data_IF_872987258099
#
_entry.id   IF_872987258099
#
_cell.length_a   1.000
_cell.length_b   1.000
_cell.length_c   1.000
_cell.angle_alpha   90.00
_cell.angle_beta   90.00
_cell.angle_gamma   90.00
#
_symmetry.space_group_name_H-M   'P 1'
#
loop_
_entity.id
_entity.type
_entity.pdbx_description
1 polymer ?
#
# COMPACT_ATOMS: atom_id res chain seq x y z
N UNK A 1 -3.47 -0.04 21.55
CA UNK A 1 -4.24 0.78 21.16
C UNK A 1 -4.03 -0.10 19.52
N UNK A 2 -5.81 -0.41 19.26
CA UNK A 2 -5.67 -1.21 17.78
C UNK A 2 -6.04 0.41 16.82
N UNK A 3 -4.69 -0.43 15.69
CA UNK A 3 -4.86 0.96 14.38
C UNK A 3 -6.33 1.10 13.23
N UNK A 4 -6.56 1.86 13.14
CA UNK A 4 -8.22 2.02 11.77
C UNK A 4 -7.48 1.00 10.91
N UNK A 5 -8.95 0.55 10.05
CA UNK A 5 -9.27 -0.13 8.59
C UNK A 5 -10.07 0.14 7.90
N UNK A 6 -10.12 0.08 6.40
CA UNK A 6 -11.31 0.61 5.69
C UNK A 6 -11.56 -0.76 5.00
N UNK A 7 -12.63 -0.92 5.23
CA UNK A 7 -13.55 -2.43 4.48
C UNK A 7 -14.78 -2.36 3.68
N UNK A 8 -14.55 -2.99 2.46
CA UNK A 8 -16.30 -3.19 2.24
C UNK A 8 -16.61 -4.60 2.87
N UNK A 9 -17.50 -5.03 3.12
CA UNK A 9 -17.89 -6.39 4.70
C UNK A 9 -18.86 -7.23 3.68
N UNK A 10 -20.00 -6.21 3.37
CA UNK A 10 -21.15 -7.22 3.67
C UNK A 10 -22.08 -6.14 2.87
N UNK A 11 -23.17 -6.04 2.29
CA UNK A 11 -24.20 -6.01 1.24
C UNK A 11 -25.81 -6.21 2.43
N UNK A 12 -26.75 -5.64 2.24
CA UNK A 12 -27.61 -5.26 2.80
C UNK A 12 -28.68 -6.81 3.19
N UNK A 13 -28.61 -7.84 2.13
CA UNK A 13 -29.27 -9.03 2.32
C UNK A 13 -27.92 -10.17 1.80
N UNK A 14 -26.89 -10.14 2.19
CA UNK A 14 -25.34 -10.71 1.70
C UNK A 14 -24.31 -10.48 0.97
N UNK A 15 -24.05 -11.27 -0.37
CA UNK A 15 -22.64 -10.77 -0.58
C UNK A 15 -22.84 -10.33 -2.23
N UNK A 16 -24.05 -10.84 -2.53
CA UNK A 16 -24.08 -10.72 -4.38
C UNK A 16 -26.08 -10.12 -4.37
N UNK A 17 -25.89 -9.71 -6.02
CA UNK A 17 -27.54 -9.32 -6.23
C UNK A 17 -28.20 -7.97 -5.21
N UNK A 18 -27.04 -6.88 -4.78
CA UNK A 18 -27.51 -6.26 -4.08
C UNK A 18 -28.30 -4.94 -4.19
N UNK A 19 -28.67 -4.04 -4.27
CA UNK A 19 -28.84 -2.76 -4.45
C UNK A 19 -28.34 -2.05 -4.87
N UNK A 20 -27.47 -1.22 -5.66
CA UNK A 20 -26.30 -0.07 -5.84
C UNK A 20 -26.78 0.94 -4.59
N UNK A 21 -25.14 1.68 -4.32
CA UNK A 21 -25.17 2.71 -3.41
C UNK A 21 -25.27 1.88 -1.65
N UNK A 22 -24.86 2.06 -0.58
CA UNK A 22 -24.99 2.09 0.83
C UNK A 22 -26.21 1.94 1.30
N UNK A 23 -26.62 1.19 1.28
CA UNK A 23 -28.12 0.82 1.76
C UNK A 23 -28.32 0.90 3.11
N UNK A 24 -27.38 0.26 4.43
CA UNK A 24 -27.33 -0.10 5.41
C UNK A 24 -26.71 1.22 6.17
N UNK A 25 -26.10 1.49 5.58
CA UNK A 25 -24.73 2.83 5.82
C UNK A 25 -23.44 2.04 6.65
N UNK A 26 -23.44 0.53 6.49
CA UNK A 26 -22.48 -0.27 6.88
C UNK A 26 -21.83 -1.22 5.82
N UNK A 27 -22.16 -0.85 4.98
CA UNK A 27 -21.81 -2.27 3.71
C UNK A 27 -19.92 -1.84 3.82
N UNK A 28 -19.75 -0.19 3.19
CA UNK A 28 -17.99 -0.33 3.45
C UNK A 28 -18.20 0.29 4.84
N UNK A 29 -17.46 0.32 6.12
CA UNK A 29 -17.09 0.60 7.30
C UNK A 29 -15.52 1.22 7.69
N UNK A 30 -15.50 1.36 8.68
CA UNK A 30 -14.21 1.63 9.64
C UNK A 30 -14.54 0.82 10.37
N UNK A 31 -13.33 0.06 10.83
CA UNK A 31 -12.72 -1.49 11.58
C UNK A 31 -11.94 -0.37 12.82
N UNK A 32 -11.77 -1.36 13.65
CA UNK A 32 -10.49 -1.38 14.50
C UNK A 32 -9.27 -2.75 13.59
N UNK A 33 -8.70 -2.56 13.65
CA UNK A 33 -7.92 -3.92 13.16
C UNK A 33 -7.76 -5.00 14.21
N UNK A 34 -8.30 -6.00 13.45
CA UNK A 34 -8.64 -7.52 14.04
C UNK A 34 -7.40 -8.86 14.08
N UNK A 35 -7.45 -9.78 14.73
CA UNK A 35 -6.33 -10.79 14.21
C UNK A 35 -7.50 -12.00 13.30
N UNK A 36 -7.51 -11.49 12.02
CA UNK A 36 -8.10 -12.17 10.65
C UNK A 36 -7.26 -13.53 10.73
N UNK A 37 -7.22 -14.22 9.69
CA UNK A 37 -6.28 -15.05 9.06
C UNK A 37 -6.01 -14.74 7.53
N UNK A 38 -4.99 -13.57 8.27
CA UNK A 38 -4.12 -12.70 6.46
C UNK A 38 -3.48 -13.62 6.16
N UNK A 39 -3.45 -13.92 5.56
CA UNK A 39 -2.24 -14.92 4.39
C UNK A 39 -0.90 -13.88 3.62
N UNK A 40 -1.13 -12.28 3.78
CA UNK A 40 -0.39 -11.57 3.39
C UNK A 40 -0.82 -10.16 3.49
N UNK A 41 0.39 -8.80 3.60
CA UNK A 41 0.26 -7.65 3.27
C UNK A 41 0.81 -7.59 1.91
N UNK A 42 0.12 -6.53 1.30
CA UNK A 42 0.71 -6.26 0.33
C UNK A 42 0.83 -4.69 0.27
N UNK A 43 2.34 -4.39 0.26
CA UNK A 43 2.52 -2.74 0.51
C UNK A 43 3.60 -1.89 -0.80
N UNK A 44 2.41 -1.26 -1.01
CA UNK A 44 2.60 -0.72 -1.91
C UNK A 44 4.44 0.40 -1.52
N UNK A 45 5.35 0.40 -2.55
CA UNK A 45 6.46 0.94 -3.08
C UNK A 45 6.61 1.95 -2.30
N UNK A 46 5.70 2.81 -3.01
CA UNK A 46 5.97 4.34 -3.23
C UNK A 46 4.65 4.94 -1.65
N UNK A 47 5.51 5.60 -0.74
CA UNK A 47 4.97 5.85 0.22
C UNK A 47 3.19 7.08 0.18
N UNK A 48 4.17 8.05 -1.09
CA UNK A 48 3.19 8.84 -1.50
C UNK A 48 1.44 7.93 -2.30
N UNK A 49 2.09 7.10 -2.48
CA UNK A 49 1.10 6.08 -3.48
C UNK A 49 0.34 5.52 -2.41
N UNK A 50 0.94 5.38 -1.50
CA UNK A 50 0.12 4.39 0.00
C UNK A 50 -1.13 5.54 0.56
N UNK A 51 -0.25 6.60 0.79
CA UNK A 51 -0.98 7.40 1.33
C UNK A 51 -2.12 7.93 0.67
N UNK A 52 -2.18 8.08 -0.73
CA UNK A 52 -3.26 8.58 -1.82
C UNK A 52 -4.21 7.48 -1.83
N UNK A 53 -3.85 6.14 -1.33
CA UNK A 53 -4.47 5.25 -1.41
C UNK A 53 -5.18 5.00 -0.31
N UNK A 54 -4.84 5.13 0.75
CA UNK A 54 -5.70 5.25 1.67
C UNK A 54 -6.44 6.66 2.48
N UNK A 55 -6.23 7.80 1.90
CA UNK A 55 -7.16 8.93 1.49
C UNK A 55 -8.28 8.20 0.56
N UNK A 56 -8.33 8.10 -0.28
CA UNK A 56 -9.10 7.00 -1.49
C UNK A 56 -10.05 6.12 -0.55
N UNK A 57 -9.33 5.46 0.11
CA UNK A 57 -10.55 4.15 0.92
C UNK A 57 -11.08 4.80 2.00
N UNK A 58 -10.71 6.05 2.88
CA UNK A 58 -11.40 6.75 3.42
C UNK A 58 -12.41 7.52 2.73
N UNK A 59 -12.20 7.76 1.79
CA UNK A 59 -13.29 8.85 0.83
C UNK A 59 -14.57 7.96 0.85
N UNK A 60 -14.27 6.66 -0.16
CA UNK A 60 -14.84 5.74 -0.52
C UNK A 60 -15.56 5.02 0.51
N UNK A 61 -15.29 4.67 1.64
CA UNK A 61 -16.08 4.26 3.00
C UNK A 61 -17.09 5.49 3.54
N UNK A 62 -16.64 6.95 3.24
CA UNK A 62 -17.88 7.79 3.63
C UNK A 62 -18.62 7.94 2.22
N UNK A 63 -18.27 7.63 1.50
CA UNK A 63 -19.82 7.93 0.36
C UNK A 63 -20.36 7.04 0.14
N UNK A 64 -21.71 7.30 0.57
CA UNK A 64 -23.03 6.55 0.65
C UNK A 64 -23.50 6.20 -0.73
N UNK A 65 -23.10 6.86 -2.16
CA UNK A 65 -22.99 6.08 -3.05
C UNK A 65 -22.39 4.94 -3.26
N UNK A 66 -21.62 4.71 -2.66
CA UNK A 66 -20.81 3.38 -3.17
C UNK A 66 -21.07 2.21 -1.96
N UNK A 67 -21.81 1.29 -2.61
CA UNK A 67 -22.19 -0.05 -1.92
C UNK A 67 -21.33 -1.53 -1.67
N UNK A 68 -21.91 -2.57 -1.26
CA UNK A 68 -21.28 -3.57 -1.58
C UNK A 68 -22.08 -4.65 -2.45
N UNK A 69 -21.42 -5.18 -3.07
CA UNK A 69 -21.86 -6.62 -4.05
C UNK A 69 -20.80 -7.08 -5.12
N UNK A 70 -20.93 -8.56 -4.65
CA UNK A 70 -19.92 -9.32 -5.84
C UNK A 70 -20.36 -9.26 -7.19
N UNK A 71 -21.61 -9.13 -7.73
CA UNK A 71 -22.43 -9.82 -8.79
C UNK A 71 -21.47 -7.94 -9.76
N UNK A 72 -21.59 -7.13 -9.36
CA UNK A 72 -21.52 -5.77 -9.93
C UNK A 72 -20.50 -5.17 -9.32
N UNK A 73 -19.33 -5.73 -8.60
CA UNK A 73 -18.04 -5.17 -8.31
C UNK A 73 -17.52 -4.49 -8.83
N UNK A 74 -17.31 -4.06 -10.30
CA UNK A 74 -16.32 -3.34 -10.68
C UNK A 74 -16.89 -1.86 -11.18
N UNK A 75 -18.75 -1.79 -10.89
CA UNK A 75 -19.04 -0.50 -11.02
C UNK A 75 -18.65 0.58 -10.43
N UNK A 76 -18.04 0.28 -9.28
CA UNK A 76 -17.34 1.50 -8.42
C UNK A 76 -16.34 1.99 -9.64
N UNK A 77 -15.24 0.78 -10.22
CA UNK A 77 -13.95 1.30 -10.77
C UNK A 77 -14.43 2.16 -12.21
N UNK A 78 -15.37 1.84 -12.74
CA UNK A 78 -15.87 2.97 -13.98
C UNK A 78 -16.12 4.10 -13.38
N UNK A 79 -17.26 4.20 -12.08
CA UNK A 79 -17.43 5.70 -11.86
C UNK A 79 -16.47 6.39 -11.32
N UNK A 80 -15.13 5.99 -10.66
CA UNK A 80 -13.96 6.34 -10.15
C UNK A 80 -13.31 6.89 -11.60
N UNK A 81 -12.84 6.18 -12.25
CA UNK A 81 -12.37 6.22 -13.84
C UNK A 81 -12.90 7.93 -14.33
N UNK A 82 -14.47 7.91 -14.63
CA UNK A 82 -15.30 9.03 -15.05
C UNK A 82 -15.09 10.00 -13.87
N UNK A 83 -14.89 10.04 -13.03
CA UNK A 83 -15.03 11.00 -11.46
C UNK A 83 -13.09 11.69 -11.41
N UNK A 84 -12.62 10.75 -12.37
CA UNK A 84 -10.97 11.69 -11.99
C UNK A 84 -10.19 10.87 -11.19
N UNK A 85 -10.70 9.63 -10.08
CA UNK A 85 -10.75 8.85 -9.63
C UNK A 85 -10.84 9.63 -8.24
N UNK A 86 -11.30 10.73 -7.58
CA UNK A 86 -12.16 11.29 -6.38
C UNK A 86 -13.17 10.76 -6.29
N UNK A 87 -12.86 9.21 -5.25
CA UNK A 87 -13.86 8.61 -4.72
C UNK A 87 -14.96 9.59 -4.11
N UNK A 88 -14.36 10.83 -3.09
CA UNK A 88 -15.79 11.42 -3.17
C UNK A 88 -16.55 12.68 -3.73
N UNK A 89 -16.28 12.35 -4.91
CA UNK A 89 -17.19 12.73 -6.02
C UNK A 89 -18.04 11.90 -6.96
N UNK A 90 -18.35 10.69 -6.53
CA UNK A 90 -18.94 9.79 -7.48
C UNK A 90 -20.02 10.19 -6.92
N UNK A 91 -21.15 10.06 -7.22
CA UNK A 91 -22.90 10.65 -7.21
C UNK A 91 -23.43 10.04 -7.52
N UNK A 92 -22.82 8.92 -8.89
CA UNK A 92 -23.73 7.61 -9.16
C UNK A 92 -23.62 6.67 -8.07
N UNK A 93 -24.76 5.91 -7.64
CA UNK A 93 -24.49 4.92 -7.27
C UNK A 93 -24.55 3.38 -7.92
N UNK A 94 -23.47 3.33 -7.01
CA UNK A 94 -22.41 1.70 -7.67
C UNK A 94 -22.29 0.90 -6.30
N UNK A 95 -21.26 0.06 -6.68
CA UNK A 95 -21.20 -1.19 -6.30
C UNK A 95 -19.76 -1.84 -6.21
N UNK A 96 -19.04 -2.25 -5.33
CA UNK A 96 -18.32 -2.77 -5.27
C UNK A 96 -18.10 -3.93 -4.00
N UNK A 97 -16.55 -4.84 -4.67
CA UNK A 97 -16.36 -6.26 -3.13
C UNK A 97 -15.15 -5.63 -2.55
N UNK A 98 -14.84 -6.30 -1.62
CA UNK A 98 -13.23 -6.25 -0.36
C UNK A 98 -12.13 -5.46 -1.48
N UNK A 99 -11.98 -6.74 -2.27
CA UNK A 99 -10.89 -6.84 -3.25
C UNK A 99 -11.08 -5.90 -4.18
N UNK A 100 -11.96 -5.89 -5.21
CA UNK A 100 -12.20 -4.40 -5.89
C UNK A 100 -12.39 -3.27 -5.31
N UNK A 101 -12.46 -2.94 -4.48
CA UNK A 101 -12.12 -1.64 -3.18
C UNK A 101 -10.85 -1.29 -3.15
N UNK A 102 -9.95 -1.96 -2.52
CA UNK A 102 -8.51 -2.39 -2.82
C UNK A 102 -8.11 -1.98 -4.01
N UNK A 103 -8.54 -2.48 -4.64
CA UNK A 103 -8.08 -1.89 -6.21
C UNK A 103 -8.51 -1.12 -6.93
N UNK A 104 -9.28 -0.47 -6.85
CA UNK A 104 -9.85 0.63 -7.12
C UNK A 104 -9.16 1.71 -6.00
N UNK A 105 -8.84 1.72 -4.94
CA UNK A 105 -7.82 2.92 -4.31
C UNK A 105 -6.89 3.00 -4.72
N UNK A 106 -6.19 1.95 -5.24
CA UNK A 106 -4.86 1.60 -5.80
C UNK A 106 -4.63 2.19 -7.56
N UNK A 107 -6.03 1.73 -7.93
CA UNK A 107 -5.72 3.12 -9.52
C UNK A 107 -5.83 4.33 -8.86
N UNK A 108 -7.19 4.92 -7.89
CA UNK A 108 -6.64 6.06 -7.63
C UNK A 108 -6.02 6.51 -7.09
N UNK A 109 -4.75 6.32 -6.38
CA UNK A 109 -3.40 6.18 -6.72
C UNK A 109 -2.58 6.68 -7.06
N UNK A 110 -3.00 6.77 -8.53
CA UNK A 110 -2.07 6.58 -10.00
C UNK A 110 -1.29 5.80 -9.81
N UNK A 111 -1.58 4.38 -9.40
CA UNK A 111 -0.52 2.92 -9.51
C UNK A 111 -1.60 2.77 -11.36
N UNK A 112 -0.38 3.03 -12.01
CA UNK A 112 -1.08 2.64 -14.19
C UNK A 112 -1.29 1.14 -14.03
N UNK A 113 -0.35 0.63 -13.62
CA UNK A 113 -0.43 -1.13 -13.43
C UNK A 113 -2.23 -1.51 -13.40
N UNK A 114 -2.68 -0.87 -12.26
CA UNK A 114 -4.28 -1.61 -11.81
C UNK A 114 -4.86 -1.24 -13.17
N UNK A 115 -4.72 0.08 -14.09
CA UNK A 115 -5.65 0.36 -14.93
C UNK A 115 -5.49 -0.53 -16.33
N UNK A 116 -4.15 -0.94 -16.34
CA UNK A 116 -3.43 -2.16 -17.33
C UNK A 116 -4.35 -3.14 -17.29
N UNK A 117 -4.33 -3.83 -15.71
CA UNK A 117 -4.80 -5.00 -15.40
C UNK A 117 -6.54 -4.91 -15.72
N UNK A 118 -6.57 -4.54 -15.25
CA UNK A 118 -8.51 -3.67 -15.24
C UNK A 118 -8.73 -3.83 -16.34
N UNK A 119 -7.94 -3.09 -17.20
CA UNK A 119 -8.25 -3.39 -19.13
C UNK A 119 -8.41 -4.32 -19.90
N UNK A 120 -6.83 -5.55 -19.77
CA UNK A 120 -6.84 -6.14 -19.80
C UNK A 120 -7.96 -7.50 -19.53
N UNK A 121 -8.47 -7.95 -18.52
CA UNK A 121 -9.55 -9.08 -17.82
C UNK A 121 -10.64 -8.13 -17.68
N UNK A 122 -11.03 -6.68 -18.17
CA UNK A 122 -12.41 -5.84 -17.66
C UNK A 122 -12.78 -6.77 -16.27
N UNK A 123 -12.49 -6.92 -15.34
CA UNK A 123 -12.41 -7.11 -13.87
C UNK A 123 -11.32 -6.79 -13.18
N UNK A 124 -11.31 -6.39 -11.89
CA UNK A 124 -10.68 -5.96 -10.48
C UNK A 124 -9.80 -7.64 -10.53
N UNK A 125 -9.23 -7.43 -9.19
CA UNK A 125 -8.39 -8.37 -9.22
C UNK A 125 -9.34 -8.73 -8.08
N UNK A 126 -9.38 -10.29 -7.64
CA UNK A 126 -10.05 -11.12 -6.42
C UNK A 126 -9.17 -11.19 -5.52
N UNK A 127 -9.61 -11.57 -3.98
CA UNK A 127 -8.27 -11.49 -2.76
C UNK A 127 -7.09 -12.52 -3.37
N UNK A 128 -7.54 -13.64 -4.43
CA UNK A 128 -6.71 -15.19 -4.70
C UNK A 128 -5.34 -14.35 -5.49
N UNK A 129 -6.06 -13.60 -6.88
CA UNK A 129 -5.46 -13.21 -7.84
C UNK A 129 -4.26 -12.09 -7.31
N UNK A 130 -5.09 -11.03 -6.68
CA UNK A 130 -4.67 -9.72 -6.16
C UNK A 130 -2.72 -10.23 -5.22
N UNK A 131 -3.06 -11.26 -4.31
CA UNK A 131 -1.75 -11.69 -3.93
C UNK A 131 -0.62 -11.77 -4.80
N UNK A 132 -0.86 -12.24 -5.82
CA UNK A 132 0.37 -12.54 -6.86
C UNK A 132 0.11 -12.06 -8.09
N UNK A 133 -0.80 -11.37 -8.75
CA UNK A 133 -0.85 -10.47 -9.47
C UNK A 133 -0.35 -9.12 -9.15
N UNK A 134 -0.22 -8.58 -8.26
CA UNK A 134 -0.09 -7.20 -7.65
C UNK A 134 1.48 -6.82 -7.37
N UNK A 135 2.43 -8.22 -6.72
CA UNK A 135 3.51 -7.77 -6.70
C UNK A 135 4.36 -8.17 -8.12
N UNK A 136 4.04 -8.86 -9.36
CA UNK A 136 4.13 -8.90 -10.53
C UNK A 136 4.70 -7.49 -11.30
N UNK A 137 3.74 -6.38 -10.90
CA UNK A 137 3.50 -5.17 -11.04
C UNK A 137 5.20 -4.72 -11.12
N UNK A 138 6.15 -4.78 -9.84
CA UNK A 138 6.68 -4.35 -9.25
C UNK A 138 6.39 -2.98 -8.57
N UNK A 139 5.52 -2.76 -8.06
CA UNK A 139 4.84 -1.69 -7.17
C UNK A 139 4.65 -1.97 -5.77
N UNK A 140 4.41 -3.35 -5.71
CA UNK A 140 4.01 -3.92 -4.63
C UNK A 140 5.00 -5.25 -3.75
N UNK A 141 5.06 -4.48 -3.00
CA UNK A 141 6.00 -5.74 -1.85
C UNK A 141 5.05 -7.16 -1.24
N UNK A 142 4.95 -8.39 -1.00
CA UNK A 142 4.12 -9.04 -0.50
C UNK A 142 4.66 -9.53 0.97
N UNK A 143 4.47 -9.02 1.99
CA UNK A 143 4.57 -9.47 2.84
C UNK A 143 4.13 -10.98 3.72
N UNK A 144 4.75 -11.85 4.00
CA UNK A 144 4.37 -12.95 4.87
C UNK A 144 4.70 -13.55 5.83
N UNK A 145 5.56 -12.52 6.43
CA UNK A 145 6.14 -13.15 7.96
C UNK A 145 5.07 -12.84 8.64
N UNK A 146 5.36 -13.70 10.07
CA UNK A 146 4.49 -13.69 11.27
C UNK A 146 4.08 -11.96 11.74
N UNK A 147 5.00 -11.45 11.60
CA UNK A 147 5.33 -10.36 12.48
C UNK A 147 4.10 -9.46 11.20
N UNK A 148 4.07 -9.39 10.46
CA UNK A 148 2.90 -8.60 9.20
C UNK A 148 1.63 -8.99 9.06
N UNK A 149 1.46 -10.55 9.11
CA UNK A 149 0.14 -10.94 9.26
C UNK A 149 -0.46 -11.44 10.46
N UNK A 150 0.42 -11.88 11.53
CA UNK A 150 -0.23 -11.70 13.09
C UNK A 150 -0.07 -10.30 14.20
N UNK A 151 0.18 -9.64 13.45
CA UNK A 151 0.62 -8.58 14.17
C UNK A 151 0.07 -7.35 13.32
N UNK A 152 -0.44 -5.94 14.09
CA UNK A 152 -0.51 -4.47 13.62
C UNK A 152 0.81 -3.86 13.91
N UNK A 153 1.56 -4.50 14.84
CA UNK A 153 2.71 -3.64 15.03
C UNK A 153 3.82 -2.57 13.92
N UNK A 154 4.19 -3.33 12.59
CA UNK A 154 4.24 -3.30 11.58
C UNK A 154 3.80 -2.76 10.36
N UNK A 155 2.45 -2.83 10.77
CA UNK A 155 1.70 -2.31 9.28
C UNK A 155 1.48 -1.01 9.27
N UNK A 156 1.42 -0.58 8.23
CA UNK A 156 1.78 0.76 7.37
C UNK A 156 0.19 1.56 6.93
N UNK A 157 0.01 2.87 7.21
CA UNK A 157 -1.67 3.36 6.25
C UNK A 157 -0.68 2.93 4.68
N UNK A 158 -2.09 2.43 4.13
CA UNK A 158 -2.28 2.08 2.24
C UNK A 158 -1.34 0.70 2.63
N UNK A 159 -0.70 -0.01 3.86
CA UNK A 159 -0.94 -1.52 3.29
C UNK A 159 -2.03 -2.25 3.18
N UNK A 160 -2.44 -3.54 2.19
CA UNK A 160 -3.07 -4.03 2.03
C UNK A 160 -3.11 -5.68 2.56
N UNK A 161 -3.95 -5.82 3.80
CA UNK A 161 -4.43 -7.40 4.23
C UNK A 161 -5.08 -7.91 3.39
N UNK A 162 -4.57 -9.11 2.71
CA UNK A 162 -5.53 -10.40 1.82
C UNK A 162 -5.25 -11.42 3.02
N UNK A 163 -6.77 -12.37 2.95
CA UNK A 163 -7.27 -13.73 2.94
C UNK A 163 -7.83 -14.34 2.07
N UNK A 164 -7.90 -15.28 2.49
CA UNK A 164 -8.76 -16.17 1.23
C UNK A 164 -9.93 -15.76 1.00
N UNK A 165 -10.59 -14.74 1.85
CA UNK A 165 -12.16 -14.45 1.13
C UNK A 165 -12.37 -13.04 1.40
N UNK A 166 -11.03 -11.83 1.82
CA UNK A 166 -11.62 -10.92 2.49
C UNK A 166 -10.23 -9.59 2.06
N UNK A 167 -10.30 -8.61 2.02
CA UNK A 167 -9.05 -7.49 1.42
C UNK A 167 -9.56 -6.43 2.42
N UNK A 168 -8.69 -5.66 3.33
CA UNK A 168 -8.90 -4.66 4.11
C UNK A 168 -7.80 -4.02 3.93
N UNK A 169 -7.77 -2.40 3.85
CA UNK A 169 -6.79 -1.26 4.07
C UNK A 169 -6.14 -0.63 5.34
N UNK A 170 -5.00 -0.69 5.69
CA UNK A 170 -4.61 0.02 6.97
C UNK A 170 -4.65 1.50 6.34
N UNK A 171 -5.08 1.82 7.57
CA UNK A 171 -5.65 3.46 7.45
C UNK A 171 -5.06 4.23 8.82
N UNK A 172 -3.99 3.08 9.64
CA UNK A 172 -3.06 3.90 10.60
C UNK A 172 -1.71 3.31 10.90
N UNK A 173 -0.80 3.94 11.24
CA UNK A 173 0.98 3.57 11.16
C UNK A 173 0.50 2.48 12.40
N UNK A 174 0.89 1.52 12.23
CA UNK A 174 1.35 0.25 13.62
C UNK A 174 2.20 1.48 14.41
N UNK A 175 2.27 1.06 15.69
CA UNK A 175 3.54 1.42 16.07
C UNK A 175 4.65 1.56 16.29
N UNK A 176 5.44 0.46 15.39
CA UNK A 176 6.37 0.60 14.80
C UNK A 176 6.60 0.38 12.80
N UNK A 177 5.32 1.03 12.41
CA UNK A 177 5.55 0.35 10.97
C UNK A 177 5.75 1.79 10.73
N UNK A 178 6.65 2.75 11.38
CA UNK A 178 7.35 3.61 11.20
C UNK A 178 8.94 3.76 11.09
N UNK A 179 9.25 2.64 11.88
CA UNK A 179 10.84 2.13 11.94
C UNK A 179 11.78 1.60 11.03
N UNK A 180 10.73 1.27 10.35
CA UNK A 180 11.41 0.09 9.44
C UNK A 180 11.07 0.96 7.65
N UNK A 181 10.88 2.48 7.71
CA UNK A 181 11.15 3.39 6.57
C UNK A 181 12.66 3.62 6.15
N UNK A 182 12.97 2.61 4.82
CA UNK A 182 14.48 2.92 4.74
C UNK A 182 14.24 4.49 3.93
N UNK A 183 13.99 5.87 5.09
CA UNK A 183 14.32 7.03 4.88
C UNK A 183 16.10 7.15 4.59
N UNK A 184 16.08 7.83 3.57
CA UNK A 184 17.54 8.73 2.86
C UNK A 184 17.59 9.69 3.83
N UNK A 185 18.23 9.57 5.34
CA UNK A 185 18.73 10.41 6.03
C UNK A 185 19.62 11.59 5.47
N UNK A 186 19.97 12.37 5.84
CA UNK A 186 20.75 13.43 5.80
C UNK A 186 21.51 12.77 7.12
N UNK A 187 22.66 12.29 7.22
CA UNK A 187 23.73 12.15 8.59
C UNK A 187 25.16 12.57 8.51
N UNK A 188 25.78 12.28 9.50
CA UNK A 188 26.92 12.53 9.52
C UNK A 188 28.18 10.82 9.98
N UNK A 189 29.24 10.86 8.98
CA UNK A 189 30.32 9.85 9.79
C UNK A 189 31.27 10.52 10.54
N UNK A 190 31.28 9.89 11.19
CA UNK A 190 32.66 10.17 11.93
C UNK A 190 33.76 8.89 11.63
N UNK A 191 34.99 10.03 11.46
CA UNK A 191 36.09 9.22 10.54
C UNK A 191 37.13 9.79 10.99
N UNK A 192 38.11 9.55 12.41
CA UNK A 192 39.38 9.78 12.90
C UNK A 192 38.83 11.32 13.48
N UNK A 193 37.61 11.62 14.64
CA UNK A 193 36.91 12.23 15.19
C UNK A 193 36.32 13.38 14.57
N UNK A 194 36.62 13.56 13.01
CA UNK A 194 35.65 14.30 12.23
C UNK A 194 34.76 14.34 11.58
N UNK A 195 34.03 15.13 11.53
CA UNK A 195 32.37 14.58 10.67
C UNK A 195 32.80 14.67 9.40
N UNK A 196 31.40 13.92 8.74
CA UNK A 196 31.30 14.70 7.34
C UNK A 196 30.24 13.97 6.85
N UNK A 197 29.20 15.00 6.20
CA UNK A 197 27.90 14.26 5.55
C UNK A 197 27.83 13.16 4.68
N UNK A 198 26.76 12.37 5.07
CA UNK A 198 26.40 11.32 4.35
C UNK A 198 25.17 10.63 4.52
N UNK A 199 24.76 10.55 3.21
CA UNK A 199 23.41 9.95 2.87
C UNK A 199 23.15 8.38 3.88
N UNK A 200 22.48 8.25 4.34
CA UNK A 200 21.98 7.15 5.59
C UNK A 200 21.03 6.26 5.32
N UNK A 201 20.75 5.64 5.24
CA UNK A 201 19.92 4.34 5.31
C UNK A 201 20.08 3.58 6.42
N UNK A 202 19.09 3.22 7.27
CA UNK A 202 18.79 2.46 8.35
C UNK A 202 18.09 1.33 8.19
N UNK A 203 18.32 0.19 8.27
CA UNK A 203 17.27 -1.03 7.96
C UNK A 203 17.59 -2.11 9.09
N UNK A 204 16.83 -3.02 9.54
CA UNK A 204 16.54 -3.84 10.43
C UNK A 204 18.51 -3.50 11.65
N UNK A 205 18.21 -2.20 12.43
CA UNK A 205 19.48 -1.86 12.71
C UNK A 205 20.71 -1.72 11.76
N UNK A 206 21.20 -2.03 10.93
CA UNK A 206 21.98 -1.78 9.79
C UNK A 206 22.17 -0.73 8.95
N UNK A 207 23.19 -0.10 9.08
CA UNK A 207 23.23 1.77 8.54
C UNK A 207 23.94 0.96 7.14
N UNK A 208 22.83 1.86 6.34
CA UNK A 208 23.54 1.44 4.45
C UNK A 208 24.24 3.21 4.46
N UNK A 209 25.06 3.13 3.99
CA UNK A 209 26.02 4.23 3.42
C UNK A 209 26.59 3.87 2.11
N UNK A 210 26.17 5.74 1.18
CA UNK A 210 26.56 5.37 -0.07
C UNK A 210 28.40 5.55 -0.01
N UNK A 211 28.59 4.06 -0.91
CA UNK A 211 30.16 4.08 -0.96
C UNK A 211 30.91 5.60 -1.50
N UNK A 212 30.32 6.22 -2.34
CA UNK A 212 31.00 7.85 -1.97
C UNK A 212 31.37 8.74 -1.08
N UNK A 213 30.00 8.69 0.23
CA UNK A 213 30.18 9.31 0.78
C UNK A 213 31.49 8.91 2.03
N UNK A 214 31.60 7.75 2.11
CA UNK A 214 32.77 6.49 2.68
C UNK A 214 34.05 6.97 1.95
N UNK A 215 34.15 6.88 1.01
CA UNK A 215 35.06 7.39 0.32
C UNK A 215 35.83 8.98 0.41
N UNK A 216 34.79 9.66 0.56
CA UNK A 216 35.31 11.40 0.68
C UNK A 216 35.79 11.48 1.89
N UNK A 217 35.10 10.54 3.17
CA UNK A 217 35.67 10.91 4.39
C UNK A 217 36.93 10.13 4.37
N UNK A 218 37.47 9.43 4.00
CA UNK A 218 38.45 8.65 4.02
C UNK A 218 39.46 8.70 3.03
N UNK A 219 39.38 10.19 2.21
CA UNK A 219 40.01 10.60 1.06
C UNK A 219 40.93 10.12 -0.07
N UNK A 220 39.62 9.29 -0.01
CA UNK A 220 39.60 8.26 -1.48
C UNK A 220 39.23 8.88 -2.88
N UNK A 221 39.66 8.44 -3.84
CA UNK A 221 38.91 8.68 -5.14
C UNK A 221 37.71 7.17 -5.28
N UNK A 222 36.62 7.55 -6.06
CA UNK A 222 35.61 5.83 -6.26
C UNK A 222 36.06 5.71 -7.96
N UNK A 223 36.74 4.99 -8.36
CA UNK A 223 36.69 4.34 -9.87
C UNK A 223 36.14 3.25 -10.34
N UNK A 224 35.63 3.08 -11.08
CA UNK A 224 35.21 1.79 -11.29
C UNK A 224 35.53 0.60 -12.68
N UNK A 225 35.71 -0.16 -12.73
CA UNK A 225 35.60 -1.28 -13.69
C UNK A 225 34.79 -2.54 -13.66
N UNK A 226 33.78 -1.84 -14.55
CA UNK A 226 32.28 -2.50 -14.91
C UNK A 226 31.74 -2.14 -13.53
N UNK A 227 31.01 -3.06 -12.99
CA UNK A 227 30.11 -3.42 -12.21
C UNK A 227 30.82 -3.00 -10.55
N UNK A 228 31.93 -3.25 -10.84
CA UNK A 228 33.13 -3.04 -9.27
C UNK A 228 33.38 -1.68 -9.24
N UNK A 229 33.03 -1.43 -7.92
CA UNK A 229 33.99 -0.45 -7.52
C UNK A 229 35.11 -0.12 -6.84
N UNK A 230 35.97 0.55 -7.33
CA UNK A 230 37.68 0.71 -7.07
C UNK A 230 37.79 1.70 -6.22
N UNK A 231 38.16 1.62 -5.12
CA UNK A 231 39.09 2.67 -4.40
C UNK A 231 40.45 2.90 -4.24
N UNK A 232 40.69 4.27 -4.47
CA UNK A 232 42.19 4.17 -4.43
C UNK A 232 42.42 5.61 -3.88
N UNK A 233 43.65 5.70 -3.16
CA UNK A 233 44.10 7.18 -2.37
C UNK A 233 44.21 8.02 -3.16
N UNK A 234 43.97 9.50 -3.26
CA UNK A 234 44.21 10.49 -3.50
C UNK A 234 45.62 11.32 -3.08
#
# INVERSE_FOLDING_TARGET
MSIRIGQASCGESGIAEQKPGDQTGRELNFAEWYHGTWLAVLRCCDERQAERAARACEAAVRNKNIGYCQSHRNTLFDAAKKAGWDMAAISERVETDCSALMFCCMAAAGIREMEEIYNAHRNSCTTYCMMYDWPKTGRFERLTDIEYVRSQAFLRRGDVLVSSGHAVMVLEDGPRGREDREMVEQSKLIVDGKEYPAERILKNGVNYIKVRDLAAALGLKVGHKGSIAILERK
#
